data_IF_764085417117
#
_entry.id   IF_764085417117
#
_cell.length_a   1.000
_cell.length_b   1.000
_cell.length_c   1.000
_cell.angle_alpha   90.00
_cell.angle_beta   90.00
_cell.angle_gamma   90.00
#
_symmetry.space_group_name_H-M   'P 1'
#
loop_
_entity.id
_entity.type
_entity.pdbx_description
1 polymer ?
#
# COMPACT_ATOMS: atom_id res chain seq x y z
N UNK A 1 -10.95 13.30 -2.53
CA UNK A 1 -10.12 12.65 -2.37
C UNK A 1 -8.78 13.67 -2.63
N UNK A 2 -7.98 12.99 -1.76
CA UNK A 2 -6.33 13.65 -1.53
C UNK A 2 -5.66 13.75 -2.23
N UNK A 3 -4.48 14.13 -2.48
CA UNK A 3 -3.20 14.05 -3.60
C UNK A 3 -2.23 13.30 -2.51
N UNK A 4 -1.34 12.64 -3.32
CA UNK A 4 -0.24 12.19 -2.24
C UNK A 4 0.89 13.43 -1.79
N UNK A 5 0.53 14.48 -2.60
CA UNK A 5 1.52 16.10 -2.53
C UNK A 5 1.42 16.67 -1.14
N UNK A 6 -0.28 15.95 -1.06
CA UNK A 6 -1.11 16.98 0.75
C UNK A 6 -0.75 16.12 1.41
N UNK A 7 -0.58 14.68 1.05
CA UNK A 7 0.02 13.97 2.64
C UNK A 7 1.33 14.14 2.94
N UNK A 8 2.24 14.23 1.87
CA UNK A 8 4.02 14.33 2.11
C UNK A 8 3.99 15.50 2.14
N UNK A 9 3.58 16.39 1.60
CA UNK A 9 4.11 18.27 1.70
C UNK A 9 5.41 18.05 0.54
N UNK A 10 5.72 17.17 -0.21
CA UNK A 10 6.56 17.30 -1.47
C UNK A 10 6.17 16.81 -2.74
N UNK A 11 6.27 17.45 -3.60
CA UNK A 11 6.16 17.11 -4.74
C UNK A 11 6.66 15.74 -5.61
N UNK A 12 5.73 15.07 -6.57
CA UNK A 12 6.57 13.97 -7.32
C UNK A 12 7.80 14.20 -7.95
N UNK A 13 8.95 13.60 -8.39
CA UNK A 13 9.72 14.12 -8.93
C UNK A 13 10.32 12.79 -9.82
N UNK A 14 10.73 13.36 -10.78
CA UNK A 14 11.44 12.21 -11.67
C UNK A 14 10.51 11.51 -12.55
N UNK A 15 9.54 12.24 -12.73
CA UNK A 15 8.32 11.92 -13.73
C UNK A 15 7.25 10.76 -13.03
N UNK A 16 7.06 10.91 -11.77
CA UNK A 16 6.44 9.75 -10.74
C UNK A 16 6.75 8.60 -10.09
N UNK A 17 8.74 8.97 -10.84
CA UNK A 17 9.33 7.73 -9.92
C UNK A 17 9.09 7.78 -9.00
N UNK A 18 9.47 8.61 -8.34
CA UNK A 18 9.34 8.97 -6.83
C UNK A 18 8.43 9.81 -6.04
N UNK A 19 7.51 9.20 -5.32
CA UNK A 19 6.57 9.27 -5.03
C UNK A 19 5.39 9.13 -4.06
N UNK A 20 5.89 7.90 -3.69
CA UNK A 20 5.21 7.52 -2.10
C UNK A 20 5.71 6.91 -1.27
N UNK A 21 7.69 6.91 -1.93
CA UNK A 21 8.74 6.42 -1.22
C UNK A 21 8.90 7.46 -0.10
N UNK A 22 8.10 8.28 0.71
CA UNK A 22 8.25 8.73 1.89
C UNK A 22 8.08 8.67 3.43
N UNK A 23 8.84 9.15 4.00
CA UNK A 23 8.50 8.52 5.66
C UNK A 23 6.78 9.12 6.30
N UNK A 24 6.51 9.88 5.77
CA UNK A 24 4.88 10.29 6.00
C UNK A 24 3.75 9.16 5.14
N UNK A 25 4.61 8.61 4.35
CA UNK A 25 3.24 7.36 3.73
C UNK A 25 3.60 6.15 4.72
N UNK A 26 5.20 5.70 4.60
CA UNK A 26 5.28 4.31 5.29
C UNK A 26 5.01 4.74 6.49
N UNK A 27 5.09 5.55 7.50
CA UNK A 27 4.88 5.79 8.89
C UNK A 27 3.39 5.41 9.09
N UNK A 28 2.67 6.17 8.59
CA UNK A 28 1.28 5.82 8.43
C UNK A 28 0.77 4.24 8.15
N UNK A 29 1.86 3.79 7.07
CA UNK A 29 1.53 2.32 7.37
C UNK A 29 2.10 1.15 8.43
N UNK A 30 3.43 1.57 8.68
CA UNK A 30 4.57 0.99 9.37
C UNK A 30 4.09 1.02 11.21
N UNK A 31 3.22 2.03 11.42
CA UNK A 31 2.47 2.59 12.69
C UNK A 31 2.17 1.27 13.14
N UNK A 32 2.56 0.85 14.80
CA UNK A 32 1.89 -0.44 15.54
C UNK A 32 0.57 0.25 15.80
N UNK A 33 -0.80 -0.42 16.20
CA UNK A 33 -1.86 0.34 16.54
C UNK A 33 -1.86 0.35 18.75
N UNK A 34 -0.93 -1.23 18.53
CA UNK A 34 -1.21 -1.50 19.58
C UNK A 34 0.32 -0.98 20.53
N UNK A 35 1.21 0.21 19.89
CA UNK A 35 2.20 0.97 19.89
C UNK A 35 1.73 2.47 20.58
N UNK A 36 1.39 2.57 21.82
CA UNK A 36 1.44 3.83 21.83
C UNK A 36 2.64 4.84 21.92
N UNK A 37 3.38 4.63 21.56
CA UNK A 37 4.56 5.63 21.26
C UNK A 37 4.78 5.53 19.92
N UNK A 38 4.57 4.78 18.73
CA UNK A 38 4.19 4.82 17.40
C UNK A 38 3.25 5.64 16.95
N UNK A 39 1.92 5.68 17.97
CA UNK A 39 1.01 6.67 17.09
C UNK A 39 1.42 8.02 17.64
N UNK A 40 1.99 7.97 18.96
CA UNK A 40 2.43 9.52 19.43
C UNK A 40 3.17 10.29 18.53
N UNK A 41 4.34 9.27 17.87
CA UNK A 41 5.28 10.08 16.83
C UNK A 41 4.39 9.92 15.70
N UNK A 42 3.35 9.57 14.94
CA UNK A 42 2.60 9.92 14.07
C UNK A 42 2.01 11.24 14.39
N UNK A 43 1.42 11.41 15.95
CA UNK A 43 0.71 12.39 16.13
C UNK A 43 1.41 14.21 16.19
N UNK A 44 2.98 13.75 16.67
CA UNK A 44 3.82 14.80 16.50
C UNK A 44 4.52 14.82 15.33
N UNK A 45 4.27 14.42 14.09
CA UNK A 45 4.37 14.54 13.15
C UNK A 45 3.47 15.14 12.17
N UNK A 46 2.18 15.45 12.37
CA UNK A 46 0.74 15.70 12.16
C UNK A 46 0.28 14.53 11.13
N UNK A 47 0.73 13.43 11.53
CA UNK A 47 0.57 12.28 9.65
C UNK A 47 -0.79 11.59 11.23
N UNK A 48 -1.18 10.90 10.14
CA UNK A 48 -2.45 9.89 10.99
C UNK A 48 -2.16 8.28 10.31
N UNK A 49 -2.48 7.32 10.90
CA UNK A 49 -2.35 5.58 10.25
C UNK A 49 -3.00 5.76 9.10
N UNK A 50 -2.48 4.60 8.30
CA UNK A 50 -3.22 4.42 7.14
C UNK A 50 -3.98 2.41 7.33
N UNK A 51 -4.98 2.22 7.54
CA UNK A 51 -5.63 0.81 7.71
C UNK A 51 -5.97 0.17 6.89
N UNK A 52 -6.04 0.45 5.34
CA UNK A 52 -5.92 0.02 3.97
C UNK A 52 -5.09 0.59 3.33
N UNK A 53 -4.49 -0.03 2.37
CA UNK A 53 -3.94 -0.08 1.26
C UNK A 53 -4.40 -1.25 0.04
N UNK A 54 -4.74 -0.36 -1.61
CA UNK A 54 -4.88 -0.59 -2.28
C UNK A 54 -4.23 -0.91 -3.37
N UNK A 55 -2.82 -1.45 -4.28
CA UNK A 55 -2.50 -1.15 -4.77
C UNK A 55 -1.98 -2.91 -5.99
N UNK A 56 -2.18 -1.94 -7.03
CA UNK A 56 -2.07 -2.86 -8.31
C UNK A 56 -0.68 -2.61 -9.02
N UNK A 57 0.12 -3.97 -8.88
CA UNK A 57 1.24 -3.54 -9.38
C UNK A 57 1.14 -3.70 -11.42
N UNK A 58 2.32 -2.91 -11.46
CA UNK A 58 2.44 -2.84 -13.19
C UNK A 58 2.63 -4.58 -13.74
N UNK A 59 2.22 -4.80 -14.68
CA UNK A 59 2.04 -5.97 -15.03
C UNK A 59 3.83 -6.55 -16.09
N UNK A 60 4.79 -6.92 -15.12
CA UNK A 60 5.73 -7.13 -15.57
C UNK A 60 5.95 -8.08 -16.30
N UNK A 61 5.21 -9.39 -16.34
CA UNK A 61 5.64 -10.72 -16.50
C UNK A 61 5.09 -10.43 -18.10
N UNK A 62 3.64 -9.60 -18.34
CA UNK A 62 2.76 -9.74 -19.55
C UNK A 62 3.97 -8.41 -20.30
N UNK A 63 4.68 -7.30 -19.88
CA UNK A 63 5.10 -7.03 -20.55
C UNK A 63 6.43 -7.53 -21.46
N UNK A 64 7.21 -8.23 -20.30
CA UNK A 64 8.20 -8.84 -21.31
C UNK A 64 8.11 -9.71 -22.08
N UNK A 65 7.28 -10.66 -21.81
CA UNK A 65 6.21 -11.71 -22.82
C UNK A 65 5.79 -11.21 -24.14
N UNK A 66 6.03 -10.10 -24.03
CA UNK A 66 5.40 -9.32 -25.69
C UNK A 66 6.49 -9.63 -26.85
N UNK A 67 5.83 -10.22 -28.14
CA UNK A 67 6.97 -10.35 -29.00
C UNK A 67 7.49 -9.01 -29.36
N UNK A 68 8.90 -8.91 -28.93
CA UNK A 68 9.84 -7.78 -29.27
C UNK A 68 10.22 -6.64 -28.28
N UNK A 69 9.61 -7.10 -27.02
CA UNK A 69 9.84 -5.84 -26.22
C UNK A 69 11.53 -5.90 -25.81
N UNK A 70 11.80 -4.77 -26.07
CA UNK A 70 13.32 -4.47 -25.63
C UNK A 70 13.65 -4.02 -24.21
N UNK A 71 15.01 -4.14 -23.61
CA UNK A 71 15.47 -4.29 -22.35
C UNK A 71 14.77 -2.38 -22.23
N UNK A 72 14.82 -1.32 -23.12
CA UNK A 72 14.75 -0.22 -22.72
C UNK A 72 13.13 -0.09 -22.53
N UNK A 73 12.59 -0.81 -23.17
CA UNK A 73 10.79 -0.70 -23.21
C UNK A 73 10.58 -0.97 -21.20
N UNK A 74 11.33 -1.81 -20.79
CA UNK A 74 10.89 -2.39 -19.76
C UNK A 74 11.83 -1.39 -18.58
N UNK A 75 13.18 -0.87 -18.74
CA UNK A 75 14.18 -0.08 -17.85
C UNK A 75 13.45 1.28 -17.91
N UNK A 76 12.33 1.87 -18.98
CA UNK A 76 12.18 3.09 -19.30
C UNK A 76 10.55 3.18 -19.13
N UNK A 77 10.25 2.69 -19.86
CA UNK A 77 8.48 1.91 -19.35
C UNK A 77 7.86 1.00 -18.11
N UNK A 78 7.62 2.14 -17.23
CA UNK A 78 7.53 1.47 -15.83
C UNK A 78 6.82 -0.13 -16.07
N UNK A 79 7.13 -0.65 -16.05
CA UNK A 79 7.59 -2.21 -16.28
C UNK A 79 7.65 -2.46 -14.78
N UNK A 80 8.75 -1.80 -14.16
CA UNK A 80 9.73 -2.48 -12.44
C UNK A 80 8.35 -1.24 -11.76
N UNK A 81 8.18 -2.01 -10.64
CA UNK A 81 7.26 -1.20 -9.94
C UNK A 81 8.10 -1.31 -8.61
N UNK A 82 8.82 0.24 -7.87
CA UNK A 82 9.60 0.18 -7.06
C UNK A 82 8.60 0.96 -5.89
N UNK A 83 7.19 1.77 -6.06
CA UNK A 83 6.72 2.23 -5.11
C UNK A 83 5.80 0.89 -4.55
N UNK A 84 4.96 0.79 -5.53
CA UNK A 84 3.83 -0.39 -5.21
C UNK A 84 4.30 -1.87 -4.40
N UNK A 85 5.19 -2.23 -4.80
CA UNK A 85 5.86 -2.80 -3.82
C UNK A 85 6.58 -2.84 -2.64
N UNK A 86 6.92 -1.62 -2.70
CA UNK A 86 7.08 -1.39 -1.18
C UNK A 86 5.89 -1.06 0.14
N UNK A 87 4.73 -0.42 -0.83
CA UNK A 87 3.92 0.01 -0.12
C UNK A 87 3.11 -1.53 0.47
N UNK A 88 2.96 -2.52 -0.16
CA UNK A 88 2.63 -3.56 0.02
C UNK A 88 3.52 -4.61 1.22
N UNK A 89 4.49 -4.60 0.91
CA UNK A 89 5.69 -5.18 1.58
C UNK A 89 5.65 -4.17 3.21
N UNK A 90 4.82 -3.21 3.05
CA UNK A 90 4.98 -2.20 4.57
C UNK A 90 3.73 -2.65 5.32
N UNK A 91 2.66 -2.57 4.18
CA UNK A 91 1.37 -3.23 4.32
C UNK A 91 1.34 -5.06 5.42
N UNK A 92 1.67 -5.58 4.33
CA UNK A 92 1.93 -6.92 4.71
C UNK A 92 3.14 -6.84 5.94
N UNK A 93 4.08 -6.50 6.68
CA UNK A 93 4.94 -6.45 7.79
C UNK A 93 4.08 -5.74 8.89
N UNK A 94 2.69 -4.94 8.40
CA UNK A 94 2.14 -4.54 9.55
C UNK A 94 0.20 -5.02 9.43
N UNK A 95 0.38 -6.07 9.20
CA UNK A 95 -0.94 -7.21 8.65
C UNK A 95 -1.83 -6.98 9.75
N UNK A 96 -1.67 -6.86 11.27
CA UNK A 96 -2.73 -7.16 12.24
C UNK A 96 -3.30 -5.56 12.31
N UNK A 97 -2.72 -4.46 11.78
CA UNK A 97 -3.62 -3.21 11.44
C UNK A 97 -3.39 -2.68 10.36
N UNK A 98 -3.16 -3.37 8.95
CA UNK A 98 -3.28 -2.63 7.81
C UNK A 98 -3.80 -3.84 7.09
N UNK A 99 -5.28 -3.52 6.17
CA UNK A 99 -5.06 -4.15 5.07
C UNK A 99 -4.92 -4.34 4.21
N UNK A 100 -4.14 -4.94 2.90
CA UNK A 100 -3.60 -4.65 1.80
C UNK A 100 -4.70 -5.37 0.45
N UNK A 101 -4.63 -4.41 -0.25
CA UNK A 101 -5.43 -5.18 -1.49
C UNK A 101 -4.83 -5.22 -2.66
N UNK A 102 -4.03 -6.52 -3.52
CA UNK A 102 -3.34 -6.53 -4.68
C UNK A 102 -3.80 -7.19 -5.79
N UNK A 103 -5.47 -7.46 -5.99
CA UNK A 103 -5.85 -7.60 -7.25
C UNK A 103 -7.47 -7.00 -6.92
N UNK A 104 -7.78 -6.13 -8.11
CA UNK A 104 -9.11 -5.49 -8.34
C UNK A 104 -10.24 -5.89 -7.58
N UNK A 105 -9.90 -7.53 -8.32
CA UNK A 105 -11.23 -8.70 -8.03
C UNK A 105 -11.57 -8.47 -6.05
N UNK A 106 -10.84 -8.08 -5.63
CA UNK A 106 -10.98 -8.05 -3.98
C UNK A 106 -11.77 -6.52 -3.38
N UNK A 107 -11.78 -5.74 -4.47
CA UNK A 107 -12.21 -4.05 -4.24
C UNK A 107 -13.24 -4.00 -4.08
N UNK A 108 -14.84 -4.58 -4.39
CA UNK A 108 -15.61 -4.30 -4.01
C UNK A 108 -16.64 -5.46 -3.16
N UNK A 109 -16.08 -6.68 -2.93
CA UNK A 109 -16.41 -7.35 -1.72
C UNK A 109 -15.78 -6.67 -0.24
N UNK A 110 -14.40 -5.60 -0.35
CA UNK A 110 -14.09 -5.24 0.68
C UNK A 110 -14.85 -4.22 1.02
N UNK A 111 -14.97 -3.34 -0.02
CA UNK A 111 -16.13 -2.12 -0.04
C UNK A 111 -17.32 -2.86 0.79
N UNK A 112 -17.92 -3.52 0.93
CA UNK A 112 -18.84 -4.02 1.28
C UNK A 112 -18.73 -4.55 2.61
N UNK A 113 -17.70 -5.15 2.69
CA UNK A 113 -17.51 -5.55 4.20
C UNK A 113 -17.15 -4.65 4.78
N UNK A 114 -16.49 -3.21 4.54
CA UNK A 114 -15.94 -2.35 5.15
C UNK A 114 -17.17 -1.34 5.62
N UNK A 115 -18.29 -1.45 4.83
CA UNK A 115 -19.72 -0.61 4.88
C UNK A 115 -20.56 -1.24 6.19
N UNK A 116 -20.40 -2.68 6.39
CA UNK A 116 -21.25 -3.51 6.57
C UNK A 116 -20.69 -3.50 8.03
N UNK A 117 -19.95 -3.24 8.51
CA UNK A 117 -19.06 -3.63 9.44
C UNK A 117 -18.60 -2.21 10.50
N UNK A 118 -18.77 -1.18 9.93
CA UNK A 118 -18.04 0.02 9.77
C UNK A 118 -16.63 -0.23 10.45
N UNK A 119 -16.10 1.00 10.61
CA UNK A 119 -14.19 1.68 10.30
C UNK A 119 -13.74 0.66 11.45
N UNK A 120 -14.32 0.60 12.65
CA UNK A 120 -13.82 -0.11 13.90
C UNK A 120 -13.48 -1.56 13.73
N UNK A 121 -13.64 -2.10 13.04
CA UNK A 121 -13.62 -3.39 12.50
C UNK A 121 -12.56 -4.19 11.29
N UNK A 122 -12.44 -3.00 10.71
CA UNK A 122 -11.20 -3.16 9.86
C UNK A 122 -9.81 -3.88 10.03
N UNK A 123 -9.48 -3.13 11.44
CA UNK A 123 -8.11 -3.53 11.74
C UNK A 123 -8.66 -5.24 12.98
N UNK A 124 -9.61 -5.47 13.49
CA UNK A 124 -10.16 -6.76 13.89
C UNK A 124 -9.63 -7.71 12.59
N UNK A 125 -10.73 -7.07 11.47
CA UNK A 125 -10.46 -8.55 10.54
C UNK A 125 -8.83 -8.81 9.64
N UNK A 126 -8.02 -7.74 9.76
CA UNK A 126 -6.74 -8.09 9.44
C UNK A 126 -5.75 -9.04 10.12
N UNK A 127 -6.84 -8.86 11.84
CA UNK A 127 -6.08 -10.25 12.56
C UNK A 127 -6.02 -11.41 12.11
N UNK A 128 -6.97 -12.10 11.49
CA UNK A 128 -7.85 -13.31 11.68
C UNK A 128 -7.80 -14.00 10.17
N UNK A 129 -8.12 -13.46 9.43
CA UNK A 129 -8.24 -13.61 7.68
C UNK A 129 -6.70 -13.45 7.27
N UNK A 130 -6.05 -11.99 7.57
CA UNK A 130 -4.84 -11.87 6.98
C UNK A 130 -3.66 -12.91 7.08
N UNK A 131 -3.94 -13.62 8.03
CA UNK A 131 -2.55 -14.99 8.23
C UNK A 131 -3.12 -15.66 6.94
N UNK A 132 -4.07 -16.11 6.68
CA UNK A 132 -4.27 -17.22 5.94
C UNK A 132 -3.91 -16.75 4.33
N UNK A 133 -4.64 -15.25 3.91
CA UNK A 133 -3.93 -14.97 2.95
C UNK A 133 -2.21 -14.91 2.25
N UNK A 134 -1.46 -14.65 3.55
CA UNK A 134 -0.17 -15.16 3.12
C UNK A 134 0.68 -16.18 3.81
N UNK A 135 0.09 -17.21 3.73
CA UNK A 135 0.17 -18.50 4.16
C UNK A 135 0.94 -19.41 3.26
N UNK A 136 1.04 -19.19 2.39
CA UNK A 136 1.31 -19.76 0.63
C UNK A 136 2.09 -19.19 -0.06
N UNK A 137 3.18 -18.70 0.41
CA UNK A 137 4.48 -18.76 -0.28
C UNK A 137 5.60 -19.50 0.31
#
# INVERSE_FOLDING_TARGET
MRGIEELTGFPEMLDGRVKTLHPAVHGGILARRDRPDHLATLAEHGLAPIDLIACNLYPFAEVIARPGTTLDDVLNGDAIDIGGVTLIRAAAKNFPSVLVLIDPADYAPTVEYVRGRGADRVAAAAGDEGVRAYGGV
#
